data_IF_248558033452
#
_entry.id   IF_248558033452
#
_cell.length_a   1.000
_cell.length_b   1.000
_cell.length_c   1.000
_cell.angle_alpha   90.00
_cell.angle_beta   90.00
_cell.angle_gamma   90.00
#
_symmetry.space_group_name_H-M   'P 1'
#
loop_
_entity.id
_entity.type
_entity.pdbx_description
1 polymer ?
#
# COMPACT_ATOMS: atom_id res chain seq x y z
N UNK A 1 18.33 -0.38 -2.06
CA UNK A 1 16.59 -0.55 -1.63
C UNK A 1 15.97 -1.36 -2.28
N UNK A 2 14.88 -2.46 -2.60
CA UNK A 2 14.48 -2.71 -3.77
C UNK A 2 12.96 -1.82 -3.90
N UNK A 3 12.44 -1.19 -4.76
CA UNK A 3 11.61 -0.94 -4.88
C UNK A 3 11.00 -2.04 -5.99
N UNK A 4 9.64 -2.24 -5.81
CA UNK A 4 8.78 -3.12 -6.17
C UNK A 4 7.16 -2.72 -6.82
N UNK A 5 7.29 -3.28 -7.87
CA UNK A 5 5.04 -2.86 -8.89
C UNK A 5 4.56 -3.80 -8.09
N UNK A 6 3.51 -3.37 -7.78
CA UNK A 6 2.40 -3.61 -7.24
C UNK A 6 1.09 -3.31 -7.47
N UNK A 7 0.51 -4.45 -7.53
CA UNK A 7 -1.01 -4.52 -7.87
C UNK A 7 -2.53 -4.81 -7.03
N UNK A 8 -2.96 -3.54 -6.84
CA UNK A 8 -4.03 -3.51 -5.71
C UNK A 8 -5.35 -4.66 -6.04
N UNK A 9 -5.48 -5.09 -4.91
CA UNK A 9 -6.65 -6.47 -5.08
C UNK A 9 -8.06 -5.61 -4.49
N UNK A 10 -7.52 -4.94 -3.50
CA UNK A 10 -8.64 -4.26 -2.81
C UNK A 10 -8.51 -3.60 -1.29
N UNK A 11 -8.91 -2.61 -0.88
CA UNK A 11 -9.40 -1.41 -0.25
C UNK A 11 -9.70 -2.10 1.19
N UNK A 12 -8.88 -2.47 1.95
CA UNK A 12 -8.72 -2.97 3.54
C UNK A 12 -9.98 -2.45 4.28
N UNK A 13 -10.05 -2.10 5.79
CA UNK A 13 -10.81 -1.50 6.65
C UNK A 13 -9.92 -0.10 7.49
N UNK A 14 -10.14 0.85 7.85
CA UNK A 14 -9.51 1.77 8.83
C UNK A 14 -8.90 1.23 9.67
N UNK A 15 -9.36 0.03 10.24
CA UNK A 15 -8.68 -0.52 11.52
C UNK A 15 -7.31 -1.41 11.14
N UNK A 16 -6.92 -1.88 9.45
CA UNK A 16 -5.94 -2.33 9.05
C UNK A 16 -4.64 -1.15 9.09
N UNK A 17 -5.41 0.40 8.77
CA UNK A 17 -4.05 1.24 8.85
C UNK A 17 -3.39 0.94 10.39
N UNK A 18 -3.98 0.95 11.40
CA UNK A 18 -3.34 1.14 12.44
C UNK A 18 -2.65 -0.27 13.00
N UNK A 19 -3.25 -1.53 12.35
CA UNK A 19 -2.19 -2.34 12.54
C UNK A 19 -1.09 -2.80 11.52
N UNK A 20 -1.32 -1.95 10.42
CA UNK A 20 0.05 -1.58 9.36
C UNK A 20 0.93 -0.75 10.84
N UNK A 21 1.07 0.48 11.27
CA UNK A 21 1.21 1.36 11.72
C UNK A 21 1.65 0.43 12.59
N UNK A 22 1.35 -0.19 13.63
CA UNK A 22 2.00 -1.16 14.86
C UNK A 22 3.05 -1.79 14.18
N UNK A 23 2.70 -2.82 13.03
CA UNK A 23 3.75 -3.45 12.69
C UNK A 23 4.79 -2.91 12.30
N UNK A 24 4.92 -1.42 11.19
CA UNK A 24 6.08 -0.73 10.77
C UNK A 24 6.78 0.27 11.52
N UNK A 25 5.61 0.50 12.18
CA UNK A 25 6.46 1.88 13.85
C UNK A 25 6.57 2.53 12.82
N UNK A 26 6.18 3.04 11.68
CA UNK A 26 5.75 4.28 11.41
C UNK A 26 4.33 4.74 11.09
N UNK A 27 4.78 6.31 10.84
CA UNK A 27 3.34 7.02 10.55
C UNK A 27 2.86 6.23 8.88
N UNK A 28 1.29 5.70 8.98
CA UNK A 28 0.91 5.48 7.48
C UNK A 28 0.63 6.61 6.65
N UNK A 29 1.60 6.87 5.37
CA UNK A 29 1.19 7.89 4.30
C UNK A 29 1.27 7.03 2.90
N UNK A 30 1.20 7.78 1.85
CA UNK A 30 1.06 6.98 0.46
C UNK A 30 2.90 6.30 0.24
N UNK A 31 3.02 5.30 0.02
CA UNK A 31 4.21 5.09 0.17
C UNK A 31 4.50 4.73 -1.45
N UNK A 32 3.80 5.48 -2.25
CA UNK A 32 3.84 5.31 -3.84
C UNK A 32 4.99 5.57 -4.52
N UNK A 33 6.26 5.51 -5.07
CA UNK A 33 7.34 5.94 -5.68
C UNK A 33 6.49 7.67 -6.77
N UNK A 34 5.66 7.31 -7.40
CA UNK A 34 5.31 8.50 -7.73
C UNK A 34 3.95 9.28 -7.51
N UNK A 35 4.02 9.11 -6.14
CA UNK A 35 2.37 10.52 -5.68
C UNK A 35 3.45 11.29 -5.26
N UNK A 36 2.83 12.65 -5.84
CA UNK A 36 3.57 13.86 -5.45
C UNK A 36 3.08 14.70 -4.06
N UNK A 37 2.33 13.70 -3.47
CA UNK A 37 2.10 13.83 -1.68
C UNK A 37 1.33 14.95 -1.42
N UNK A 38 0.71 15.48 -2.30
CA UNK A 38 -0.35 16.13 -2.53
C UNK A 38 -1.61 15.40 -1.62
N UNK A 39 -1.94 15.10 -0.88
CA UNK A 39 -2.87 14.29 -0.41
C UNK A 39 -3.10 15.02 1.70
N UNK A 40 -4.43 14.67 1.63
CA UNK A 40 -4.48 14.93 3.54
C UNK A 40 -4.74 13.79 4.36
N UNK A 41 -4.41 13.59 5.48
CA UNK A 41 -4.20 12.29 6.23
C UNK A 41 -5.38 11.24 6.11
N UNK A 42 -6.22 11.90 6.10
CA UNK A 42 -7.92 10.93 6.40
C UNK A 42 -8.02 10.71 4.65
N UNK A 43 -7.53 10.66 3.60
CA UNK A 43 -6.94 10.46 2.21
C UNK A 43 -6.54 9.06 2.27
N UNK A 44 -5.86 8.49 3.32
CA UNK A 44 -4.88 7.44 3.64
C UNK A 44 -5.88 6.27 3.75
N UNK A 45 -5.88 5.22 2.50
CA UNK A 45 -6.24 3.52 3.00
C UNK A 45 -5.59 2.79 3.46
N UNK A 46 -5.52 1.79 3.74
CA UNK A 46 -4.80 0.27 3.24
C UNK A 46 -5.25 -0.22 2.58
N UNK A 47 -4.87 -1.13 1.84
CA UNK A 47 -5.06 -1.72 0.41
C UNK A 47 -4.08 -3.26 0.44
N UNK A 48 -4.80 -4.11 0.28
CA UNK A 48 -4.33 -5.62 0.42
C UNK A 48 -3.73 -5.73 -1.53
N UNK A 49 -2.78 -5.68 -1.57
CA UNK A 49 -1.82 -5.68 -3.01
C UNK A 49 -0.91 -7.09 -2.93
N UNK A 50 -0.51 -7.09 -4.61
CA UNK A 50 0.69 -8.30 -4.45
C UNK A 50 1.38 -7.70 -5.41
N UNK A 51 2.41 -8.46 -5.14
CA UNK A 51 3.95 -8.02 -5.90
C UNK A 51 3.26 -8.39 -8.18
N UNK A 52 3.40 -7.70 -8.90
CA UNK A 52 3.36 -7.82 -10.24
C UNK A 52 4.03 -8.96 -10.72
N UNK A 53 5.08 -9.82 -9.91
CA UNK A 53 5.97 -10.52 -10.31
C UNK A 53 5.48 -11.91 -9.70
N UNK A 54 4.99 -12.01 -8.31
CA UNK A 54 4.30 -12.72 -7.45
C UNK A 54 3.10 -12.51 -6.68
N UNK A 55 2.27 -13.27 -7.40
CA UNK A 55 0.63 -12.98 -6.76
C UNK A 55 0.20 -13.47 -5.92
N UNK A 56 1.01 -14.99 -5.70
CA UNK A 56 0.58 -16.03 -4.38
C UNK A 56 0.47 -15.51 -3.21
N UNK A 57 1.27 -13.91 -2.62
CA UNK A 57 1.37 -13.45 -1.27
C UNK A 57 0.67 -12.33 -1.33
N UNK A 58 -0.13 -12.28 -0.57
CA UNK A 58 -1.11 -10.92 -0.48
C UNK A 58 -0.18 -9.96 0.91
N UNK A 59 0.13 -8.63 0.39
CA UNK A 59 0.59 -7.52 1.33
C UNK A 59 -0.05 -6.78 2.24
N UNK A 60 -0.12 -5.83 2.77
CA UNK A 60 -0.90 -4.81 3.22
C UNK A 60 -0.01 -3.47 3.20
N UNK A 61 -0.12 -2.59 2.88
CA UNK A 61 0.28 -1.47 2.63
C UNK A 61 -0.66 0.25 2.74
N UNK A 62 -0.34 1.20 2.58
CA UNK A 62 -0.61 2.41 2.53
C UNK A 62 -0.85 3.27 1.25
N UNK A 63 -2.22 4.11 0.95
CA UNK A 63 -1.91 4.52 -0.43
C UNK A 63 -3.01 5.90 -0.32
N UNK A 64 -2.69 6.91 -0.60
CA UNK A 64 -4.19 8.11 -0.96
C UNK A 64 -4.87 7.20 -1.98
N UNK A 65 -5.78 7.86 -1.60
CA UNK A 65 -7.34 7.79 -2.46
C UNK A 65 -6.73 7.66 -4.41
N UNK A 66 -5.97 9.10 -4.28
CA UNK A 66 -5.63 9.39 -5.80
C UNK A 66 -4.66 7.99 -6.62
N UNK A 67 -3.79 7.95 -5.49
CA UNK A 67 -3.00 6.83 -6.28
C UNK A 67 -3.40 5.12 -6.00
N UNK A 68 -5.05 5.04 -5.14
CA UNK A 68 -5.65 3.88 -5.41
C UNK A 68 -6.77 3.88 -6.96
N UNK A 69 -6.81 5.21 -7.05
CA UNK A 69 -7.57 5.20 -8.11
C UNK A 69 -7.22 5.44 -9.91
N UNK A 70 -5.86 6.03 -9.94
CA UNK A 70 -4.97 5.90 -10.73
C UNK A 70 -3.91 4.74 -11.20
N UNK A 71 -4.01 3.64 -9.89
CA UNK A 71 -3.02 2.58 -10.32
C UNK A 71 -3.22 1.78 -11.78
N UNK A 72 -4.80 1.46 -12.25
CA UNK A 72 -4.42 1.15 -13.54
C UNK A 72 -3.77 1.78 -14.58
N UNK A 73 -3.94 2.92 -14.41
CA UNK A 73 -2.97 3.89 -15.17
C UNK A 73 -1.32 3.94 -15.63
N UNK A 74 -0.71 3.98 -14.22
CA UNK A 74 0.00 4.67 -13.97
C UNK A 74 1.03 3.13 -13.37
N UNK A 75 0.27 1.95 -12.41
CA UNK A 75 0.83 1.82 -11.58
C UNK A 75 1.10 1.97 -10.54
N UNK A 76 1.31 1.05 -9.03
CA UNK A 76 2.53 1.99 -8.34
C UNK A 76 3.71 1.20 -7.69
N UNK A 77 4.38 1.72 -7.66
CA UNK A 77 5.97 1.34 -7.10
C UNK A 77 6.37 1.63 -5.72
N UNK A 78 6.48 1.07 -4.94
CA UNK A 78 6.52 0.91 -3.60
C UNK A 78 7.73 0.17 -3.12
N UNK A 79 8.72 0.98 -2.09
CA UNK A 79 9.28 -0.05 -1.37
C UNK A 79 8.77 -1.03 -0.40
N UNK A 80 9.75 -1.99 -0.83
CA UNK A 80 9.66 -3.51 -0.63
C UNK A 80 9.45 -3.39 0.91
N UNK A 81 10.22 -3.26 2.23
CA UNK A 81 10.40 -2.53 3.18
C UNK A 81 9.01 -2.53 3.55
N UNK A 82 7.94 -1.50 3.01
CA UNK A 82 6.89 -1.39 3.62
C UNK A 82 5.65 -2.28 2.97
N UNK A 83 6.23 -2.92 2.78
CA UNK A 83 4.95 -3.80 2.15
C UNK A 83 4.54 -4.88 3.67
N UNK A 84 3.73 -5.43 4.49
CA UNK A 84 3.20 -6.29 5.29
C UNK A 84 2.67 -7.30 5.32
N UNK A 85 3.18 -8.52 5.28
CA UNK A 85 2.97 -9.93 4.95
C UNK A 85 1.77 -10.05 5.57
N UNK A 86 0.38 -10.29 4.82
CA UNK A 86 -0.63 -10.32 5.05
C UNK A 86 -1.20 -11.87 5.89
N UNK A 87 -1.61 -11.60 7.48
CA UNK A 87 -1.63 -13.35 8.30
C UNK A 87 -2.76 -13.82 7.47
N UNK A 88 -2.46 -15.30 7.19
CA UNK A 88 -3.35 -16.11 6.44
C UNK A 88 -4.30 -16.61 8.32
N UNK A 89 -5.26 -16.26 7.84
CA UNK A 89 -6.12 -17.21 8.83
C UNK A 89 -6.52 -19.08 8.45
#
# INVERSE_FOLDING_TARGET
MAEVNIEIKSVADREDIQKWEDHMLVKAKCWNQFCDGLYSENEIRAVHVVKEDNADITYLTTLCEDCIKYTRSYGVLVKEKYLMIEPRK
#
